data_IF_862567770539
#
_entry.id   IF_862567770539
#
_cell.length_a   1.000
_cell.length_b   1.000
_cell.length_c   1.000
_cell.angle_alpha   90.00
_cell.angle_beta   90.00
_cell.angle_gamma   90.00
#
_symmetry.space_group_name_H-M   'P 1'
#
loop_
_entity.id
_entity.type
_entity.pdbx_description
1 polymer ?
#
# COMPACT_ATOMS: atom_id res chain seq x y z
N UNK A 1 8.51 6.95 -10.58
CA UNK A 1 9.22 7.94 -11.77
C UNK A 1 8.85 7.38 -13.23
N UNK A 2 8.87 6.12 -14.03
CA UNK A 2 8.33 5.65 -14.91
C UNK A 2 7.12 5.99 -15.27
N UNK A 3 5.59 6.39 -14.57
CA UNK A 3 4.69 6.12 -14.35
C UNK A 3 3.92 7.55 -14.41
N UNK A 4 5.13 9.06 -14.79
CA UNK A 4 4.77 9.89 -15.01
C UNK A 4 4.15 10.19 -16.45
N UNK A 5 2.98 10.80 -16.57
CA UNK A 5 1.98 11.10 -18.17
C UNK A 5 0.95 9.77 -17.88
N UNK A 6 1.36 8.92 -17.43
CA UNK A 6 0.28 7.35 -17.80
C UNK A 6 -0.75 7.95 -16.37
N UNK A 7 -2.24 7.09 -17.12
CA UNK A 7 -2.71 6.67 -15.77
C UNK A 7 -3.49 5.12 -15.99
N UNK A 8 -4.19 4.96 -15.07
CA UNK A 8 -4.36 3.55 -15.24
C UNK A 8 -5.84 3.41 -14.27
N UNK A 9 -6.74 2.43 -14.75
CA UNK A 9 -7.74 2.24 -13.94
C UNK A 9 -7.64 2.26 -12.28
N UNK A 10 -6.73 1.03 -11.90
CA UNK A 10 -6.10 0.00 -10.66
C UNK A 10 -4.68 0.35 -10.66
N UNK A 11 -4.52 1.00 -9.33
CA UNK A 11 -3.10 1.50 -9.21
C UNK A 11 -2.75 0.85 -7.57
N UNK A 12 -1.29 0.20 -7.77
CA UNK A 12 -0.64 -0.81 -6.47
C UNK A 12 0.57 0.16 -6.18
N UNK A 13 0.42 0.89 -5.55
CA UNK A 13 2.25 1.87 -4.86
C UNK A 13 2.47 0.49 -3.40
N UNK A 14 3.40 -0.52 -3.75
CA UNK A 14 3.97 -0.91 -2.95
C UNK A 14 5.20 -0.48 -2.33
N UNK A 15 5.51 -0.78 -0.98
CA UNK A 15 6.66 -1.16 -0.41
C UNK A 15 6.66 0.69 0.13
N UNK A 16 5.57 1.10 0.52
CA UNK A 16 5.25 2.39 1.15
C UNK A 16 5.76 2.40 3.06
N UNK A 17 7.03 1.89 2.95
CA UNK A 17 7.98 2.16 3.59
C UNK A 17 8.91 3.09 4.09
N UNK A 18 9.27 3.49 5.40
CA UNK A 18 10.23 3.99 5.53
C UNK A 18 11.63 3.73 5.24
N UNK A 19 12.77 4.81 4.72
CA UNK A 19 13.81 4.26 3.80
C UNK A 19 13.71 3.72 2.16
N UNK A 20 12.06 3.42 2.04
CA UNK A 20 11.98 3.37 0.56
C UNK A 20 11.35 3.92 -0.06
N UNK A 21 10.17 4.56 0.33
CA UNK A 21 9.26 5.66 -0.20
C UNK A 21 9.10 6.99 1.19
N UNK A 22 9.45 7.24 2.09
CA UNK A 22 10.50 8.18 1.22
C UNK A 22 12.23 7.43 1.48
N UNK A 23 12.87 7.25 -0.01
CA UNK A 23 14.12 7.06 -0.02
C UNK A 23 15.03 7.12 1.34
N UNK A 24 15.46 6.34 1.94
CA UNK A 24 16.75 6.82 2.60
C UNK A 24 17.61 7.78 2.19
N UNK A 25 18.39 8.48 1.20
CA UNK A 25 19.17 9.09 1.09
C UNK A 25 18.09 10.57 0.97
N UNK A 26 16.86 10.91 0.20
CA UNK A 26 16.07 11.69 0.82
C UNK A 26 16.06 12.09 2.34
N UNK A 27 15.78 11.04 3.36
CA UNK A 27 15.87 11.50 4.53
C UNK A 27 16.86 11.68 5.01
N UNK A 28 17.81 11.77 4.73
CA UNK A 28 19.53 11.97 5.04
C UNK A 28 19.88 12.99 4.87
N UNK A 29 19.07 13.44 3.35
CA UNK A 29 19.76 14.85 2.75
C UNK A 29 18.68 15.96 3.16
N UNK A 30 17.33 15.45 3.88
CA UNK A 30 15.94 16.43 4.19
C UNK A 30 15.73 17.14 3.10
N UNK A 31 15.87 16.41 2.32
CA UNK A 31 14.58 16.26 0.68
C UNK A 31 13.45 15.74 0.84
N UNK A 32 12.55 15.48 1.80
CA UNK A 32 11.43 14.86 1.94
C UNK A 32 10.58 15.24 1.15
N UNK A 33 10.79 16.40 0.54
CA UNK A 33 9.41 17.16 -0.21
C UNK A 33 9.45 16.45 -1.55
N UNK A 34 10.49 15.69 -1.88
CA UNK A 34 10.47 15.40 -3.25
C UNK A 34 9.98 14.18 -3.51
N UNK A 35 10.11 13.03 -2.87
CA UNK A 35 9.87 12.10 -2.17
C UNK A 35 8.31 12.10 -1.82
N UNK A 36 7.63 13.14 -1.26
CA UNK A 36 6.52 13.33 -1.30
C UNK A 36 5.68 13.38 -2.45
N UNK A 37 6.27 14.53 -3.09
CA UNK A 37 5.58 14.55 -4.55
C UNK A 37 5.69 13.28 -6.00
N UNK A 38 6.85 12.75 -5.40
CA UNK A 38 6.88 11.33 -6.05
C UNK A 38 5.83 10.48 -5.62
N UNK A 39 5.22 9.81 -4.47
CA UNK A 39 4.34 9.42 -4.20
C UNK A 39 2.62 10.67 -4.58
N UNK A 40 2.50 11.72 -4.24
CA UNK A 40 1.71 12.62 -5.01
C UNK A 40 1.46 12.11 -6.66
N UNK A 41 2.44 12.21 -7.36
CA UNK A 41 2.74 11.69 -8.20
C UNK A 41 1.62 10.34 -8.74
N UNK A 42 2.66 9.41 -7.64
CA UNK A 42 2.00 7.97 -7.79
C UNK A 42 -0.05 7.68 -7.88
N UNK A 43 -0.21 8.31 -6.49
CA UNK A 43 -1.39 8.41 -6.45
C UNK A 43 -2.46 8.97 -7.38
N UNK A 44 -2.30 9.68 -7.73
CA UNK A 44 -2.58 10.60 -8.90
C UNK A 44 -2.61 9.58 -10.15
N UNK A 45 -1.80 8.20 -10.66
CA UNK A 45 -1.75 7.85 -11.84
C UNK A 45 -3.18 6.73 -11.74
N UNK A 46 -3.76 6.85 -10.61
CA UNK A 46 -5.25 5.81 -10.48
C UNK A 46 -6.16 6.82 -10.97
N UNK A 47 -7.40 5.98 -11.38
CA UNK A 47 -8.40 6.21 -11.52
C UNK A 47 -9.83 6.02 -11.24
N UNK A 48 -9.63 4.70 -10.82
CA UNK A 48 -10.86 4.40 -10.03
C UNK A 48 -10.36 3.82 -8.74
N UNK A 49 -9.53 2.87 -8.13
CA UNK A 49 -9.05 2.66 -7.50
C UNK A 49 -7.23 2.54 -6.68
N UNK A 50 -6.78 3.13 -5.93
CA UNK A 50 -5.49 3.21 -5.45
C UNK A 50 -5.40 1.96 -4.06
N UNK A 51 -4.41 0.93 -4.18
CA UNK A 51 -3.68 0.14 -3.05
C UNK A 51 -2.70 0.94 -2.76
N UNK A 52 -2.83 0.94 -1.66
CA UNK A 52 -1.33 1.29 -1.01
C UNK A 52 -0.94 0.39 0.04
N UNK A 53 0.39 -0.71 -0.13
CA UNK A 53 1.05 -1.50 0.98
C UNK A 53 2.03 -1.30 1.26
N UNK A 54 2.49 -1.75 2.37
CA UNK A 54 3.98 -1.97 3.06
C UNK A 54 3.73 -3.39 3.75
N UNK A 55 4.80 -4.21 3.93
CA UNK A 55 5.37 -5.39 4.27
C UNK A 55 5.77 -4.83 5.81
N UNK A 56 5.32 -5.57 6.91
CA UNK A 56 5.71 -6.01 8.29
C UNK A 56 7.06 -5.93 8.63
N UNK A 57 7.76 -7.21 7.87
CA UNK A 57 9.11 -7.75 7.32
C UNK A 57 9.78 -8.08 6.04
N UNK A 58 10.98 -7.42 5.58
CA UNK A 58 11.44 -7.49 4.63
C UNK A 58 12.89 -8.73 4.66
N UNK A 59 12.74 -9.43 2.90
CA UNK A 59 13.90 -9.56 3.34
C UNK A 59 15.21 -8.79 2.29
N UNK A 60 15.92 -8.06 2.71
CA UNK A 60 16.95 -7.57 2.22
C UNK A 60 18.46 -8.36 2.41
N UNK A 61 19.41 -8.02 1.44
CA UNK A 61 20.40 -8.85 1.50
C UNK A 61 20.57 -10.60 2.35
N UNK A 62 19.72 -11.34 2.40
CA UNK A 62 19.73 -12.14 2.94
C UNK A 62 19.17 -12.03 4.39
N UNK A 63 18.78 -11.26 5.10
CA UNK A 63 18.61 -10.91 6.04
C UNK A 63 17.20 -10.39 6.55
N UNK A 64 16.20 -11.04 7.24
CA UNK A 64 15.04 -10.82 7.15
C UNK A 64 15.52 -8.89 8.30
N UNK A 65 14.38 -8.04 8.02
CA UNK A 65 14.53 -6.10 8.25
C UNK A 65 12.80 -6.73 8.71
N UNK A 66 13.03 -5.71 10.18
CA UNK A 66 11.21 -5.32 10.44
C UNK A 66 11.25 -3.74 9.88
N UNK A 67 10.36 -3.98 9.33
CA UNK A 67 9.78 -2.14 8.39
C UNK A 67 9.10 -1.75 8.92
N UNK A 68 9.51 0.24 9.01
CA UNK A 68 8.02 0.86 9.61
C UNK A 68 7.25 1.56 8.54
N UNK A 69 6.27 1.54 8.40
CA UNK A 69 5.40 2.14 7.93
C UNK A 69 5.60 3.52 7.16
N UNK A 70 5.99 3.46 5.74
CA UNK A 70 5.80 5.38 5.62
C UNK A 70 5.06 6.37 6.09
N UNK A 71 6.05 7.22 6.01
CA UNK A 71 5.58 8.67 7.20
C UNK A 71 4.17 9.00 6.62
N UNK A 72 4.01 9.14 5.05
CA UNK A 72 3.35 9.95 4.25
C UNK A 72 2.14 8.55 3.91
N UNK A 73 1.77 7.67 4.82
CA UNK A 73 0.57 7.61 5.09
C UNK A 73 0.28 8.27 6.18
N UNK A 74 0.58 8.70 7.41
CA UNK A 74 -0.11 9.26 8.19
C UNK A 74 -0.60 10.95 7.62
N UNK A 75 -0.38 10.99 6.54
CA UNK A 75 -0.62 12.24 5.77
C UNK A 75 -2.19 12.18 4.86
N UNK A 76 -2.96 10.92 5.15
CA UNK A 76 -3.66 10.58 4.24
C UNK A 76 -5.18 10.83 5.28
N UNK A 77 -6.10 11.73 4.39
CA UNK A 77 -7.48 11.36 5.14
C UNK A 77 -7.49 10.32 5.78
N UNK A 78 -7.90 10.26 7.39
CA UNK A 78 -8.33 8.99 7.40
C UNK A 78 -9.73 8.46 6.93
N UNK A 79 -10.56 9.13 6.71
CA UNK A 79 -12.13 8.92 5.76
C UNK A 79 -11.87 8.42 4.69
N UNK A 80 -10.83 8.23 3.65
CA UNK A 80 -10.45 7.99 2.65
C UNK A 80 -10.22 6.65 2.71
N UNK A 81 -9.25 6.41 3.86
CA UNK A 81 -8.15 5.13 3.98
C UNK A 81 -9.30 3.88 4.80
N UNK A 82 -9.20 2.58 4.02
CA UNK A 82 -9.62 1.35 4.42
C UNK A 82 -8.54 0.28 4.54
N UNK A 83 -7.90 -0.04 5.68
CA UNK A 83 -6.82 -0.65 6.49
C UNK A 83 -7.39 -1.95 6.39
N UNK A 84 -6.65 -3.29 5.37
CA UNK A 84 -6.72 -4.36 5.62
C UNK A 84 -5.53 -4.63 5.80
N UNK A 85 -5.45 -5.96 6.76
CA UNK A 85 -4.06 -6.86 7.00
C UNK A 85 -3.46 -6.42 8.20
N UNK A 86 -3.84 -5.34 9.35
CA UNK A 86 -3.35 -5.33 10.02
C UNK A 86 -3.91 -5.77 11.31
N UNK A 87 -4.27 -6.92 11.25
CA UNK A 87 -4.60 -7.91 12.29
C UNK A 87 -6.00 -7.93 13.30
N UNK A 88 -5.81 -6.62 13.95
CA UNK A 88 -7.38 -6.24 14.35
C UNK A 88 -7.76 -5.07 13.79
N UNK A 89 -9.22 -5.69 13.55
CA UNK A 89 -10.39 -4.24 13.26
C UNK A 89 -11.66 -5.17 13.43
N UNK A 90 -12.03 -6.22 12.67
CA UNK A 90 -12.91 -7.45 13.14
C UNK A 90 -13.01 -8.01 12.31
N UNK A 91 -12.92 -9.47 13.96
CA UNK A 91 -12.69 -10.89 13.28
C UNK A 91 -13.74 -11.50 12.85
N UNK A 92 -14.60 -11.03 12.57
CA UNK A 92 -16.35 -11.49 11.93
C UNK A 92 -16.47 -11.16 10.49
N UNK A 93 -15.76 -9.68 10.62
CA UNK A 93 -16.08 -8.99 9.12
C UNK A 93 -14.86 -9.69 8.48
N UNK A 94 -13.73 -10.54 8.92
CA UNK A 94 -12.59 -11.30 8.28
C UNK A 94 -13.19 -12.26 8.31
N UNK A 95 -14.21 -13.04 8.65
CA UNK A 95 -14.39 -14.27 8.53
C UNK A 95 -15.54 -14.08 7.45
N UNK A 96 -16.42 -13.16 7.55
CA UNK A 96 -17.23 -12.80 6.61
C UNK A 96 -17.10 -12.87 5.19
N UNK A 97 -16.17 -11.68 5.56
CA UNK A 97 -15.60 -11.55 3.67
C UNK A 97 -14.05 -12.81 3.18
N UNK A 98 -14.19 -13.92 4.12
CA UNK A 98 -13.40 -14.81 3.38
C UNK A 98 -14.41 -16.08 3.09
N UNK A 99 -15.78 -16.12 3.63
CA UNK A 99 -16.82 -16.72 2.98
C UNK A 99 -17.42 -16.52 2.31
N UNK A 100 -17.57 -15.35 1.93
CA UNK A 100 -18.33 -14.34 0.73
C UNK A 100 -17.00 -15.00 -0.27
N UNK A 101 -16.07 -14.44 -0.46
CA UNK A 101 -15.20 -14.50 -1.32
C UNK A 101 -14.88 -16.17 -1.71
N UNK A 102 -15.05 -16.87 -0.88
CA UNK A 102 -14.42 -18.30 -1.14
C UNK A 102 -15.84 -18.83 -1.77
N UNK A 103 -17.28 -18.63 -1.26
CA UNK A 103 -18.29 -18.74 -2.15
C UNK A 103 -18.49 -18.37 -3.38
N UNK A 104 -17.72 -17.04 -3.83
CA UNK A 104 -17.99 -16.43 -4.77
C UNK A 104 -16.98 -17.25 -5.75
N UNK A 105 -16.18 -17.59 -5.42
CA UNK A 105 -14.93 -18.50 -6.36
C UNK A 105 -15.58 -19.71 -6.66
N UNK A 106 -16.51 -20.80 -5.90
CA UNK A 106 -16.76 -21.36 -5.76
C UNK A 106 -17.93 -21.57 -6.62
N UNK A 107 -18.62 -20.94 -6.66
CA UNK A 107 -19.82 -20.27 -7.64
C UNK A 107 -19.35 -20.01 -8.91
N UNK A 108 -18.91 -19.23 -9.26
CA UNK A 108 -17.80 -19.23 -10.56
C UNK A 108 -17.22 -20.66 -10.84
N UNK A 109 -16.93 -21.71 -10.24
CA UNK A 109 -16.19 -23.17 -10.69
C UNK A 109 -17.30 -23.88 -10.79
N UNK A 110 -18.88 -23.49 -10.87
CA UNK A 110 -20.12 -24.86 -10.93
C UNK A 110 -19.88 -25.82 -10.54
N UNK A 111 -19.99 -25.41 -9.12
CA UNK A 111 -20.04 -26.59 -7.92
C UNK A 111 -21.22 -26.02 -6.87
#
# INVERSE_FOLDING_TARGET
>A
HASKGLEFPHVFIMGLEEEILPHRSSIEENNIEEERRLMYVGITRARETLTLTYAAQRKQYGEKIETIPSRFLDELPEEDLRWEGTGDLDVEANQKKGKATLSALLGDLGA
#
